data_IF_033871915519
#
_entry.id   IF_033871915519
#
_cell.length_a   1.000
_cell.length_b   1.000
_cell.length_c   1.000
_cell.angle_alpha   90.00
_cell.angle_beta   90.00
_cell.angle_gamma   90.00
#
_symmetry.space_group_name_H-M   'P 1'
#
loop_
_entity.id
_entity.type
_entity.pdbx_description
1 polymer ?
#
# COMPACT_ATOMS: atom_id res chain seq x y z
N UNK A 1 -14.70 -12.61 26.90
CA UNK A 1 -14.68 -12.83 25.69
C UNK A 1 -14.00 -11.29 25.54
N UNK A 2 -12.53 -11.13 25.06
CA UNK A 2 -11.72 -10.34 24.85
C UNK A 2 -11.60 -9.81 23.91
N UNK A 3 -11.43 -8.55 24.20
CA UNK A 3 -10.69 -7.21 23.08
C UNK A 3 -9.64 -7.48 23.06
N UNK A 4 -8.81 -7.61 22.16
CA UNK A 4 -7.13 -7.77 22.20
C UNK A 4 -6.81 -6.55 21.87
N UNK A 5 -6.11 -5.49 22.42
CA UNK A 5 -5.13 -4.24 22.31
C UNK A 5 -4.05 -4.72 22.13
N UNK A 6 -3.64 -3.48 20.95
CA UNK A 6 -2.35 -3.56 20.30
C UNK A 6 -1.40 -2.48 20.40
N UNK A 7 -0.29 -2.68 21.24
CA UNK A 7 0.75 -1.10 20.91
C UNK A 7 0.66 -0.74 19.81
N UNK A 8 0.66 1.14 19.69
CA UNK A 8 0.70 1.80 18.49
C UNK A 8 1.77 1.65 17.44
N UNK A 9 3.05 1.26 18.38
CA UNK A 9 4.46 0.79 17.78
C UNK A 9 4.24 -0.53 16.79
N UNK A 10 3.13 -1.35 17.62
CA UNK A 10 3.20 -2.88 16.44
C UNK A 10 2.18 -2.44 15.06
N UNK A 11 1.41 -1.63 15.04
CA UNK A 11 0.73 -0.70 13.79
C UNK A 11 2.15 -0.12 13.07
N UNK A 12 2.82 0.49 13.51
CA UNK A 12 3.78 1.54 13.38
C UNK A 12 4.93 0.57 12.76
N UNK A 13 5.28 -0.64 13.47
CA UNK A 13 6.34 -1.72 12.28
C UNK A 13 5.65 -2.31 11.34
N UNK A 14 4.40 -2.62 11.48
CA UNK A 14 3.84 -3.41 10.39
C UNK A 14 3.43 -2.48 9.18
N UNK A 15 3.35 -1.41 9.49
CA UNK A 15 3.44 -0.09 8.20
C UNK A 15 4.67 -0.38 7.36
N UNK A 16 5.78 0.23 8.15
CA UNK A 16 6.99 0.48 7.80
C UNK A 16 7.28 -0.99 6.86
N UNK A 17 7.35 -1.98 7.51
CA UNK A 17 7.71 -3.37 6.54
C UNK A 17 7.02 -3.24 5.24
N UNK A 18 5.59 -3.26 5.73
CA UNK A 18 4.63 -2.71 4.31
C UNK A 18 5.43 -2.17 2.84
N UNK A 19 5.65 -0.92 3.49
CA UNK A 19 6.43 0.13 2.88
C UNK A 19 7.47 0.39 1.96
N UNK A 20 8.67 -0.39 2.85
CA UNK A 20 9.75 -1.10 2.67
C UNK A 20 9.65 -2.25 1.74
N UNK A 21 8.68 -2.86 1.53
CA UNK A 21 8.83 -3.60 0.35
C UNK A 21 7.48 -3.43 -0.79
N UNK A 22 7.05 -2.26 -0.74
CA UNK A 22 6.71 -1.91 -1.81
C UNK A 22 7.29 -0.38 -2.56
N UNK A 23 8.29 -0.38 -2.67
CA UNK A 23 9.34 0.42 -3.00
C UNK A 23 9.16 0.11 -4.50
N UNK A 24 8.47 1.37 -5.41
CA UNK A 24 8.22 1.50 -6.51
C UNK A 24 9.79 2.14 -6.70
N UNK A 25 10.80 2.20 -7.46
CA UNK A 25 12.03 2.20 -8.18
C UNK A 25 11.48 3.31 -9.50
N UNK A 26 10.51 4.48 -9.27
CA UNK A 26 10.50 5.47 -9.62
C UNK A 26 11.66 6.61 -10.03
N UNK A 27 11.86 6.71 -10.94
CA UNK A 27 13.61 7.62 -11.58
C UNK A 27 13.52 8.86 -10.98
N UNK A 28 12.38 9.33 -10.25
CA UNK A 28 12.41 10.54 -9.25
C UNK A 28 13.35 10.21 -8.05
N UNK A 29 12.95 9.25 -7.64
CA UNK A 29 14.54 9.03 -6.02
C UNK A 29 15.57 9.64 -7.09
N UNK A 30 16.01 10.90 -7.01
CA UNK A 30 17.15 11.08 -7.58
C UNK A 30 18.46 10.74 -7.35
N UNK A 31 19.13 9.87 -8.47
CA UNK A 31 20.07 9.34 -8.21
C UNK A 31 20.85 10.69 -8.04
N UNK A 32 21.51 10.95 -7.04
CA UNK A 32 22.71 11.69 -6.60
C UNK A 32 23.64 12.36 -7.91
N UNK A 33 23.47 13.22 -8.56
CA UNK A 33 23.90 13.62 -9.79
C UNK A 33 25.20 14.00 -9.77
N UNK A 34 25.95 11.93 -10.57
CA UNK A 34 27.16 12.40 -10.66
C UNK A 34 27.80 12.91 -11.61
N UNK A 35 26.87 13.92 -11.86
CA UNK A 35 27.00 14.84 -13.38
C UNK A 35 28.36 15.56 -13.08
N UNK A 36 29.25 15.50 -11.98
CA UNK A 36 30.61 15.96 -11.61
C UNK A 36 31.71 15.31 -11.35
N UNK A 37 31.63 14.06 -11.86
CA UNK A 37 32.80 13.19 -12.04
C UNK A 37 32.80 13.08 -13.43
N UNK A 38 34.36 14.64 -13.98
CA UNK A 38 35.14 14.17 -14.55
C UNK A 38 35.38 12.79 -15.38
N UNK A 39 35.75 12.61 -16.97
CA UNK A 39 35.72 11.72 -17.58
C UNK A 39 37.30 10.98 -17.64
N UNK A 40 37.92 10.66 -16.39
CA UNK A 40 38.89 10.07 -16.05
C UNK A 40 39.21 9.51 -14.91
N UNK A 41 37.95 8.80 -14.03
CA UNK A 41 38.19 7.87 -12.65
C UNK A 41 37.27 6.86 -13.01
N UNK A 42 38.39 5.46 -12.88
CA UNK A 42 37.85 4.26 -12.70
C UNK A 42 36.75 4.40 -11.73
N UNK A 43 35.66 3.44 -12.75
CA UNK A 43 34.56 2.41 -11.58
C UNK A 43 34.78 1.86 -10.82
N UNK A 44 34.55 2.54 -9.54
CA UNK A 44 34.84 1.83 -7.93
C UNK A 44 33.86 0.39 -8.04
N UNK A 45 34.97 -0.72 -7.59
CA UNK A 45 34.36 -1.84 -7.57
C UNK A 45 33.41 -2.24 -6.34
N UNK A 46 32.60 -3.07 -6.58
CA UNK A 46 31.42 -3.05 -5.53
C UNK A 46 31.82 -3.88 -4.29
N UNK A 47 31.39 -3.00 -3.03
CA UNK A 47 31.92 -2.82 -1.96
C UNK A 47 30.48 -3.99 -1.41
N UNK A 48 29.70 -3.84 -1.87
CA UNK A 48 28.12 -4.70 -1.50
C UNK A 48 27.42 -4.90 -2.68
N UNK A 49 26.50 -6.13 -2.02
CA UNK A 49 26.07 -7.56 -2.79
C UNK A 49 24.34 -6.22 -2.92
N UNK A 50 24.19 -5.26 -2.37
CA UNK A 50 23.47 -3.87 -2.39
C UNK A 50 23.51 -3.12 -3.63
N UNK A 51 24.77 -2.99 -4.23
CA UNK A 51 25.34 -2.05 -5.49
C UNK A 51 25.56 -2.88 -6.62
N UNK A 52 25.06 -3.96 -6.41
CA UNK A 52 25.04 -4.72 -7.78
C UNK A 52 23.63 -4.67 -8.11
N UNK A 53 22.55 -4.08 -7.66
CA UNK A 53 21.47 -3.22 -8.54
C UNK A 53 21.80 -2.45 -9.72
N UNK A 54 22.70 -1.57 -9.38
CA UNK A 54 22.85 -0.80 -10.41
C UNK A 54 23.97 -0.99 -11.75
N UNK A 55 25.02 -1.90 -11.36
CA UNK A 55 25.62 -3.26 -12.04
C UNK A 55 24.69 -3.88 -13.08
N UNK A 56 23.86 -4.08 -12.66
CA UNK A 56 22.88 -5.12 -13.65
C UNK A 56 21.87 -4.03 -14.42
N UNK A 57 21.64 -2.83 -14.06
CA UNK A 57 21.33 -1.74 -14.71
C UNK A 57 22.21 -1.41 -16.47
N UNK A 58 23.16 -1.92 -16.72
CA UNK A 58 24.28 -1.54 -17.66
C UNK A 58 24.15 -2.35 -18.84
N UNK A 59 23.59 -3.77 -18.09
CA UNK A 59 24.18 -5.03 -19.16
C UNK A 59 22.80 -5.37 -20.05
N UNK A 60 22.31 -4.35 -21.21
CA UNK A 60 21.45 -5.05 -22.11
C UNK A 60 20.42 -4.23 -22.70
N UNK A 61 20.41 -2.83 -22.13
CA UNK A 61 19.47 -2.13 -22.95
C UNK A 61 20.17 -1.17 -23.93
N UNK A 62 19.95 -1.77 -25.36
CA UNK A 62 20.25 -0.44 -26.52
C UNK A 62 19.75 1.04 -26.05
N UNK A 63 21.15 2.25 -26.19
CA UNK A 63 20.83 3.38 -26.29
C UNK A 63 19.32 4.06 -27.00
N UNK A 64 18.69 3.13 -27.93
CA UNK A 64 17.26 3.48 -28.39
C UNK A 64 16.01 2.76 -27.13
N UNK A 65 16.06 2.30 -26.17
CA UNK A 65 15.52 1.59 -25.20
C UNK A 65 15.95 2.77 -23.68
N UNK A 66 16.83 3.48 -24.00
CA UNK A 66 17.33 4.52 -22.91
C UNK A 66 16.37 5.35 -23.19
N UNK A 67 15.41 6.00 -24.70
CA UNK A 67 15.15 6.74 -24.92
C UNK A 67 13.14 6.66 -24.60
N UNK A 68 13.32 5.42 -23.58
CA UNK A 68 12.17 5.37 -23.03
C UNK A 68 11.17 6.62 -22.29
N UNK A 69 12.25 7.75 -22.69
CA UNK A 69 11.66 8.98 -21.45
C UNK A 69 10.13 9.50 -21.80
N UNK A 70 9.16 8.89 -21.93
CA UNK A 70 7.68 9.33 -22.26
C UNK A 70 6.31 8.12 -22.04
N UNK A 71 6.47 7.57 -21.54
CA UNK A 71 4.94 7.18 -21.53
C UNK A 71 4.08 8.01 -20.27
N UNK A 72 4.07 9.06 -20.39
CA UNK A 72 3.17 10.21 -19.95
C UNK A 72 1.94 10.16 -20.40
N UNK A 73 1.02 9.60 -19.49
CA UNK A 73 -0.72 9.51 -19.53
C UNK A 73 -0.80 7.67 -19.87
N UNK A 74 -0.53 6.85 -19.82
CA UNK A 74 -0.96 5.81 -19.71
C UNK A 74 -0.71 4.99 -18.48
N UNK A 75 -1.57 3.60 -18.91
CA UNK A 75 -0.67 2.21 -17.77
C UNK A 75 -0.42 1.60 -18.21
N UNK A 76 0.86 1.18 -17.46
CA UNK A 76 1.83 -0.09 -17.76
C UNK A 76 1.60 -1.16 -16.44
N UNK A 77 2.05 -1.95 -16.75
CA UNK A 77 2.21 -3.37 -15.48
C UNK A 77 3.42 -2.75 -14.85
N UNK A 78 3.38 -3.23 -13.46
CA UNK A 78 4.57 -2.65 -12.55
C UNK A 78 5.42 -4.33 -12.14
N UNK A 79 6.90 -4.13 -12.17
CA UNK A 79 7.28 -5.32 -11.68
C UNK A 79 7.32 -5.25 -10.33
N UNK A 80 7.31 -4.79 -10.03
CA UNK A 80 6.89 -4.72 -8.11
C UNK A 80 5.89 -5.55 -8.38
N UNK A 81 6.21 -6.99 -7.39
CA UNK A 81 5.23 -7.88 -6.76
C UNK A 81 4.43 -7.53 -5.65
N UNK A 82 3.44 -7.14 -5.29
CA UNK A 82 2.51 -6.41 -4.00
C UNK A 82 2.48 -7.56 -3.18
N UNK A 83 2.87 -9.01 -3.21
CA UNK A 83 2.64 -10.40 -2.34
C UNK A 83 3.96 -10.31 -1.74
N UNK A 84 4.90 -9.87 -2.32
CA UNK A 84 6.63 -9.69 -1.89
C UNK A 84 6.14 -9.40 -0.59
N UNK A 85 5.50 -8.70 0.26
CA UNK A 85 5.15 -7.81 1.63
C UNK A 85 4.04 -9.04 2.47
N UNK A 86 3.48 -9.83 1.99
CA UNK A 86 3.05 -10.90 2.77
C UNK A 86 4.10 -11.96 3.26
N UNK A 87 5.70 -12.19 2.72
CA UNK A 87 5.96 -13.09 3.32
C UNK A 87 6.48 -13.01 4.25
N UNK A 88 6.85 -11.64 5.12
CA UNK A 88 7.28 -11.96 6.65
C UNK A 88 5.86 -11.48 7.57
N UNK A 89 4.71 -10.93 6.83
CA UNK A 89 4.04 -10.83 7.68
C UNK A 89 3.47 -11.95 8.48
N UNK A 90 3.44 -12.20 9.88
CA UNK A 90 2.94 -13.43 10.58
C UNK A 90 0.94 -13.60 10.38
N UNK A 91 0.45 -14.63 10.17
CA UNK A 91 -0.53 -15.27 9.99
C UNK A 91 -1.61 -14.19 9.00
N UNK A 92 -0.57 -14.24 7.50
CA UNK A 92 -1.34 -14.10 6.29
C UNK A 92 -0.40 -14.61 5.55
N UNK A 93 -1.16 -14.78 4.29
CA UNK A 93 -0.95 -15.38 2.85
C UNK A 93 -1.44 -15.32 1.55
N UNK A 94 -0.65 -15.28 0.49
CA UNK A 94 -1.97 -15.16 -0.25
C UNK A 94 -2.12 -16.47 -0.97
N UNK A 95 -3.24 -16.86 -1.08
CA UNK A 95 -4.21 -18.04 -1.35
C UNK A 95 -3.24 -18.40 -3.22
N UNK A 96 -2.69 -19.61 -3.16
CA UNK A 96 -1.82 -19.88 -4.25
C UNK A 96 -2.66 -20.24 -5.40
N UNK A 97 -3.85 -20.39 -5.78
CA UNK A 97 -4.55 -20.07 -6.95
C UNK A 97 -4.85 -18.64 -7.59
N UNK A 98 -4.18 -17.88 -6.94
CA UNK A 98 -4.06 -16.71 -7.02
C UNK A 98 -2.70 -15.65 -7.31
N UNK A 99 -2.23 -14.64 -8.40
CA UNK A 99 -1.35 -13.50 -7.76
C UNK A 99 -2.09 -12.13 -7.77
N UNK A 100 -0.89 -11.55 -6.94
CA UNK A 100 -1.42 -9.94 -6.86
C UNK A 100 -0.57 -9.31 -8.25
N UNK A 101 -1.45 -8.52 -8.59
CA UNK A 101 -0.78 -7.67 -9.68
C UNK A 101 -1.08 -6.36 -9.85
N UNK A 102 -0.06 -5.69 -10.44
CA UNK A 102 -0.15 -3.97 -9.91
C UNK A 102 0.02 -3.31 -11.56
N UNK A 103 -1.07 -2.40 -11.88
CA UNK A 103 -1.00 -1.21 -12.62
C UNK A 103 -0.56 -0.12 -11.75
N UNK A 104 0.43 0.62 -12.96
CA UNK A 104 0.36 1.84 -12.21
C UNK A 104 0.04 3.17 -13.64
N UNK A 105 -0.49 4.15 -13.20
CA UNK A 105 -0.43 5.27 -14.08
C UNK A 105 0.50 6.37 -13.85
N UNK A 106 1.20 7.30 -14.99
CA UNK A 106 2.04 8.47 -14.51
C UNK A 106 1.36 9.84 -15.64
N UNK A 107 1.54 10.88 -14.59
CA UNK A 107 0.98 11.83 -15.47
C UNK A 107 1.58 13.14 -14.81
N UNK A 108 3.18 13.27 -15.16
CA UNK A 108 3.39 14.41 -14.85
C UNK A 108 3.88 14.29 -13.16
N UNK A 109 3.34 15.04 -11.83
CA UNK A 109 3.99 14.65 -10.53
C UNK A 109 2.55 13.49 -9.88
N UNK A 110 1.83 13.38 -10.67
CA UNK A 110 0.28 12.40 -10.22
C UNK A 110 0.80 11.29 -10.47
N UNK A 111 -0.20 10.45 -10.15
CA UNK A 111 0.03 9.11 -10.12
C UNK A 111 -0.71 8.25 -9.41
N UNK A 112 -1.45 7.14 -10.23
CA UNK A 112 -2.12 6.21 -9.73
C UNK A 112 -1.57 4.74 -9.59
N UNK A 113 -1.99 3.79 -8.94
CA UNK A 113 -1.62 2.67 -8.60
C UNK A 113 -3.44 1.55 -8.61
N UNK A 114 -3.24 0.71 -9.12
CA UNK A 114 -3.90 -0.44 -8.78
C UNK A 114 -3.31 -1.90 -8.96
N UNK A 115 -3.78 -2.33 -7.38
CA UNK A 115 -3.79 -3.75 -7.64
C UNK A 115 -4.83 -4.64 -7.19
N UNK A 116 -4.53 -5.74 -8.44
CA UNK A 116 -5.65 -6.74 -8.61
C UNK A 116 -5.13 -8.11 -8.17
N UNK A 117 -6.10 -8.78 -7.85
CA UNK A 117 -5.60 -10.55 -7.69
C UNK A 117 -6.10 -11.40 -8.98
N UNK A 118 -5.54 -11.49 -9.56
CA UNK A 118 -6.00 -12.58 -10.87
C UNK A 118 -5.57 -14.09 -10.69
N UNK A 119 -5.85 -15.10 -11.11
CA UNK A 119 -5.78 -16.27 -11.23
C UNK A 119 -4.59 -16.63 -11.88
N UNK A 120 -3.53 -17.88 -11.36
CA UNK A 120 -2.01 -17.36 -11.61
C UNK A 120 -2.22 -17.82 -13.17
N UNK A 121 -3.46 -18.95 -13.63
CA UNK A 121 -3.37 -18.87 -15.76
C UNK A 121 -3.38 -17.56 -16.31
N UNK A 122 -3.86 -16.57 -15.68
CA UNK A 122 -3.82 -15.11 -15.69
C UNK A 122 -3.16 -14.22 -15.73
N UNK A 123 -1.92 -14.67 -14.76
CA UNK A 123 -1.16 -13.66 -14.33
C UNK A 123 0.11 -13.56 -15.30
N UNK A 124 0.36 -13.96 -16.51
CA UNK A 124 1.58 -13.95 -17.18
C UNK A 124 0.78 -12.64 -18.34
N UNK A 125 2.32 -11.74 -18.41
CA UNK A 125 2.39 -10.90 -18.86
C UNK A 125 1.45 -10.69 -20.48
N UNK A 126 1.43 -11.94 -21.30
CA UNK A 126 0.33 -11.43 -22.38
C UNK A 126 -0.96 -11.43 -21.93
N UNK A 127 -0.99 -12.11 -20.71
CA UNK A 127 -2.69 -11.61 -20.75
C UNK A 127 -3.12 -10.20 -19.65
N UNK A 128 -1.91 -9.85 -19.05
CA UNK A 128 -1.79 -8.57 -18.06
C UNK A 128 -1.88 -7.61 -19.42
N UNK A 129 -0.91 -7.40 -20.20
CA UNK A 129 -1.21 -6.56 -21.37
C UNK A 129 -2.35 -6.42 -22.81
N UNK A 130 -2.87 -7.50 -22.18
CA UNK A 130 -3.81 -7.68 -23.13
C UNK A 130 -4.94 -6.55 -22.41
N UNK A 131 -5.13 -6.29 -21.13
CA UNK A 131 -6.29 -5.37 -20.22
C UNK A 131 -5.75 -4.21 -20.50
N UNK A 132 -4.99 -3.52 -21.01
CA UNK A 132 -4.08 -2.01 -21.29
C UNK A 132 -4.67 -2.25 -22.53
N UNK A 133 -4.77 -3.10 -23.55
CA UNK A 133 -5.18 -2.53 -24.99
C UNK A 133 -6.66 -1.87 -24.73
N UNK A 134 -7.66 -1.93 -23.70
CA UNK A 134 -8.82 -1.44 -23.59
C UNK A 134 -8.98 -0.80 -22.24
N UNK A 135 -7.73 -0.23 -22.03
CA UNK A 135 -7.97 0.69 -20.76
C UNK A 135 -7.72 2.30 -21.28
N UNK A 136 -7.98 3.56 -20.90
CA UNK A 136 -8.28 4.58 -20.99
C UNK A 136 -7.16 5.55 -20.18
N UNK A 137 -7.56 6.32 -20.01
CA UNK A 137 -6.93 7.22 -18.72
C UNK A 137 -7.34 6.79 -17.57
N UNK A 138 -6.94 7.83 -16.36
CA UNK A 138 -7.16 7.30 -14.94
C UNK A 138 -9.02 6.84 -14.48
N UNK A 139 -9.90 7.40 -15.40
CA UNK A 139 -11.09 7.27 -15.01
C UNK A 139 -11.18 5.66 -16.01
N UNK A 140 -10.47 5.38 -16.41
CA UNK A 140 -10.87 4.21 -17.07
C UNK A 140 -9.39 2.46 -16.89
N UNK A 141 -9.52 2.32 -15.66
CA UNK A 141 -8.20 1.41 -15.31
C UNK A 141 -8.72 0.31 -15.73
N UNK A 142 -7.42 -0.22 -16.04
CA UNK A 142 -7.26 -1.95 -16.65
C UNK A 142 -8.02 -2.82 -15.61
N UNK A 143 -8.69 -3.98 -16.35
CA UNK A 143 -9.42 -4.82 -16.00
C UNK A 143 -8.87 -6.42 -16.62
N UNK A 144 -7.96 -6.62 -16.06
CA UNK A 144 -7.68 -7.97 -16.59
C UNK A 144 -8.93 -9.40 -16.28
N UNK A 145 -8.36 -9.85 -17.28
CA UNK A 145 -9.53 -10.91 -17.35
C UNK A 145 -9.69 -12.05 -15.91
N UNK A 146 -10.62 -12.23 -15.62
CA UNK A 146 -11.52 -13.07 -13.98
C UNK A 146 -10.69 -12.50 -13.32
N UNK A 147 -10.26 -11.35 -12.55
CA UNK A 147 -9.53 -10.18 -11.69
C UNK A 147 -10.98 -10.44 -10.64
N UNK A 148 -10.72 -11.11 -9.79
CA UNK A 148 -11.55 -10.49 -8.30
C UNK A 148 -11.69 -9.67 -8.35
N UNK A 149 -13.02 -8.92 -7.72
CA UNK A 149 -13.75 -7.74 -7.64
C UNK A 149 -12.59 -6.99 -6.57
N UNK A 150 -12.17 -7.52 -5.74
CA UNK A 150 -11.28 -6.85 -4.72
C UNK A 150 -9.93 -8.14 -4.39
N UNK A 151 -9.06 -7.33 -4.51
CA UNK A 151 -7.88 -8.30 -4.41
C UNK A 151 -7.49 -9.23 -2.84
N UNK A 152 -8.76 -8.30 -1.63
CA UNK A 152 -8.64 -9.12 -0.81
C UNK A 152 -9.26 -10.61 -0.37
N UNK A 153 -9.62 -10.72 -1.62
CA UNK A 153 -10.55 -11.96 -1.58
C UNK A 153 -9.44 -13.34 -1.99
N UNK A 154 -8.06 -13.07 -2.26
CA UNK A 154 -7.29 -13.60 -2.63
C UNK A 154 -5.86 -13.90 -1.49
N UNK A 155 -6.32 -13.05 -0.09
CA UNK A 155 -6.01 -13.18 1.03
C UNK A 155 -6.48 -14.29 2.11
N UNK A 156 -5.73 -15.10 2.61
CA UNK A 156 -6.02 -16.02 3.67
C UNK A 156 -4.83 -15.79 4.69
N UNK A 157 -5.04 -16.51 5.61
CA UNK A 157 -4.66 -16.58 7.21
C UNK A 157 -4.97 -17.30 8.20
N UNK A 158 -4.45 -16.70 9.51
CA UNK A 158 -4.62 -17.79 10.46
C UNK A 158 -5.58 -17.60 11.53
N UNK A 159 -6.44 -16.34 11.24
CA UNK A 159 -7.72 -15.80 11.71
C UNK A 159 -7.61 -15.31 13.24
N UNK A 160 -6.05 -15.39 12.93
CA UNK A 160 -5.97 -14.41 14.95
C UNK A 160 -5.90 -12.92 14.63
N UNK A 161 -6.03 -12.46 15.72
CA UNK A 161 -6.43 -11.01 15.95
C UNK A 161 -5.46 -10.04 15.68
N UNK A 162 -4.05 -10.42 15.11
CA UNK A 162 -2.71 -9.99 14.80
C UNK A 162 -2.97 -10.14 13.16
N UNK A 163 -3.58 -11.12 12.46
CA UNK A 163 -3.83 -11.21 11.10
C UNK A 163 -4.27 -9.95 11.05
N UNK A 164 -6.15 -10.01 11.64
CA UNK A 164 -6.67 -9.08 11.01
C UNK A 164 -6.09 -7.46 10.70
N UNK A 165 -5.62 -6.94 12.18
CA UNK A 165 -4.98 -6.14 12.19
C UNK A 165 -4.21 -5.54 11.04
N UNK A 166 -2.50 -7.17 10.68
CA UNK A 166 -1.91 -6.70 9.46
C UNK A 166 -2.51 -6.35 8.52
N UNK A 167 -3.69 -7.47 8.21
CA UNK A 167 -5.08 -7.57 6.87
C UNK A 167 -5.21 -6.17 6.76
N UNK A 168 -5.77 -5.36 7.52
CA UNK A 168 -6.13 -4.04 7.97
C UNK A 168 -5.51 -2.91 7.22
N UNK A 169 -3.64 -2.88 7.77
CA UNK A 169 -3.03 -2.16 7.35
C UNK A 169 -2.47 -2.55 6.09
N UNK A 170 -2.37 -3.40 5.69
CA UNK A 170 -2.22 -4.05 4.62
C UNK A 170 -3.02 -4.04 2.95
N UNK A 171 -4.04 -4.13 3.47
CA UNK A 171 -5.26 -3.13 2.69
C UNK A 171 -4.95 -1.93 1.92
N UNK A 172 -4.56 -0.71 3.10
CA UNK A 172 -4.79 0.04 3.21
C UNK A 172 -3.36 1.02 2.37
N UNK A 173 -2.29 0.38 2.48
CA UNK A 173 -0.63 0.59 1.79
C UNK A 173 -0.94 -0.45 0.48
N UNK A 174 -1.76 -1.26 -0.07
CA UNK A 174 -1.91 -1.58 -1.57
C UNK A 174 -2.90 -0.91 -2.41
N UNK A 175 -3.97 -0.15 -1.69
CA UNK A 175 -4.90 0.55 -2.02
C UNK A 175 -4.13 2.01 -2.39
N UNK A 176 -3.08 2.21 -1.71
CA UNK A 176 -2.56 3.87 -1.92
C UNK A 176 -1.35 3.34 -3.19
N UNK A 177 -0.85 1.84 -3.25
CA UNK A 177 0.74 1.74 -3.66
C UNK A 177 0.24 2.43 -5.00
N UNK A 178 1.36 3.32 -5.42
CA UNK A 178 1.48 3.67 -6.83
C UNK A 178 0.78 4.88 -7.01
N UNK A 179 -0.08 5.49 -5.86
CA UNK A 179 -0.55 7.10 -5.49
C UNK A 179 0.73 8.43 -5.81
N UNK A 180 0.37 9.16 -6.75
CA UNK A 180 1.24 10.37 -6.02
C UNK A 180 0.30 11.47 -6.26
N UNK A 181 1.11 12.60 -5.34
CA UNK A 181 0.47 13.91 -5.79
C UNK A 181 -0.79 13.84 -4.82
N UNK A 182 -2.11 14.89 -5.48
CA UNK A 182 -3.06 15.06 -4.53
C UNK A 182 -3.96 13.58 -4.35
N UNK A 183 -3.52 12.18 -4.78
CA UNK A 183 -3.88 10.97 -4.59
C UNK A 183 -3.93 10.41 -3.44
N UNK A 184 -2.15 10.64 -2.59
CA UNK A 184 -2.12 10.57 -1.61
C UNK A 184 -3.15 10.43 -0.87
N UNK A 185 -3.65 9.90 -0.06
CA UNK A 185 -4.95 10.01 0.86
C UNK A 185 -4.07 9.05 2.51
N UNK A 186 -3.93 7.96 2.42
CA UNK A 186 -3.80 7.24 3.53
C UNK A 186 -1.96 7.56 3.84
N UNK A 187 -1.30 7.88 2.89
CA UNK A 187 0.28 8.20 3.31
C UNK A 187 0.23 9.36 4.09
N UNK A 188 -0.86 10.19 4.69
CA UNK A 188 -0.86 11.69 4.79
C UNK A 188 -1.49 11.38 6.52
N UNK A 189 -1.85 9.89 6.41
CA UNK A 189 -2.66 9.50 8.15
C UNK A 189 -1.17 9.33 9.11
N UNK A 190 -1.39 9.18 10.45
CA UNK A 190 -0.32 9.21 11.22
C UNK A 190 -1.32 8.56 12.53
N UNK A 191 -1.09 7.30 13.05
CA UNK A 191 -1.53 6.82 13.87
C UNK A 191 -1.49 7.49 15.39
N UNK A 192 -2.62 7.03 15.69
CA UNK A 192 -2.45 7.77 17.56
C UNK A 192 -3.69 6.43 18.21
N UNK A 193 -2.66 6.79 19.32
CA UNK A 193 -3.27 5.84 20.61
C UNK A 193 -3.74 6.94 21.93
N UNK A 194 -3.37 8.06 21.88
CA UNK A 194 -4.16 9.33 22.58
C UNK A 194 -4.20 10.58 21.55
N UNK A 195 -4.93 11.08 22.64
CA UNK A 195 -4.83 12.60 21.53
C UNK A 195 -3.80 13.80 22.19
N UNK A 196 -3.24 14.62 22.03
CA UNK A 196 -2.51 15.77 22.55
C UNK A 196 -3.36 16.09 23.52
N UNK A 197 -2.66 17.10 24.60
CA UNK A 197 -2.72 17.15 26.50
C UNK A 197 -3.43 18.14 26.13
N UNK A 198 -3.67 19.44 24.93
CA UNK A 198 -4.25 20.71 25.30
C UNK A 198 -4.87 20.65 23.71
N UNK A 199 -5.26 19.66 23.04
CA UNK A 199 -6.38 19.93 22.08
C UNK A 199 -7.75 20.20 22.05
N UNK A 200 -8.29 21.33 21.18
CA UNK A 200 -8.96 22.28 21.18
C UNK A 200 -9.88 21.12 20.08
N UNK A 201 -10.89 19.91 20.69
CA UNK A 201 -11.30 18.90 19.63
C UNK A 201 -13.63 19.26 19.59
N UNK A 202 -13.14 19.49 18.29
CA UNK A 202 -14.64 19.57 17.74
C UNK A 202 -14.97 18.15 17.80
N UNK A 203 -15.86 17.57 18.49
CA UNK A 203 -16.21 16.45 18.47
C UNK A 203 -17.42 15.75 17.00
N UNK A 204 -17.42 15.13 16.65
CA UNK A 204 -18.46 15.42 15.23
C UNK A 204 -19.21 13.92 15.12
N UNK A 205 -18.47 13.04 16.63
CA UNK A 205 -19.07 11.77 16.83
C UNK A 205 -19.63 11.70 18.59
N UNK A 206 -21.07 11.15 18.88
CA UNK A 206 -21.51 11.40 20.15
C UNK A 206 -21.53 9.45 20.68
N UNK A 207 -21.37 9.27 21.57
CA UNK A 207 -20.26 9.88 22.58
C UNK A 207 -18.90 9.77 21.95
N UNK A 208 -18.33 10.36 22.28
CA UNK A 208 -16.75 10.51 21.99
C UNK A 208 -15.96 9.83 22.59
N UNK A 209 -15.12 8.89 21.43
CA UNK A 209 -14.21 8.03 22.22
C UNK A 209 -13.21 7.94 23.26
N UNK A 210 -12.82 7.20 24.05
CA UNK A 210 -12.20 7.55 25.35
C UNK A 210 -11.10 6.29 25.46
N UNK A 211 -11.00 5.81 24.18
CA UNK A 211 -10.34 5.14 24.40
C UNK A 211 -9.54 4.72 22.79
N UNK A 212 -8.55 5.30 22.21
CA UNK A 212 -7.54 5.00 21.29
C UNK A 212 -6.56 4.15 20.83
N UNK A 213 -6.95 3.03 21.77
CA UNK A 213 -5.96 1.96 21.37
C UNK A 213 -6.26 1.40 20.08
N UNK A 214 -5.26 0.65 19.74
CA UNK A 214 -5.94 -0.30 18.40
C UNK A 214 -6.29 -1.49 18.90
N UNK A 215 -7.27 -1.97 18.38
CA UNK A 215 -8.04 -3.13 19.33
C UNK A 215 -8.80 -4.06 18.28
N UNK A 216 -8.79 -5.29 18.49
CA UNK A 216 -9.12 -6.30 17.60
C UNK A 216 -10.31 -7.17 18.41
N UNK A 217 -11.22 -7.54 18.11
CA UNK A 217 -12.45 -8.19 18.32
C UNK A 217 -12.76 -9.31 17.40
N UNK A 218 -12.52 -10.72 18.03
CA UNK A 218 -13.04 -11.94 17.10
C UNK A 218 -14.19 -12.41 17.89
N UNK A 219 -15.02 -12.69 16.96
CA UNK A 219 -16.65 -12.97 17.48
C UNK A 219 -15.97 -14.55 17.98
N UNK A 220 -16.77 -15.78 18.33
CA UNK A 220 -16.85 -16.86 18.18
C UNK A 220 -17.47 -17.25 17.17
N UNK A 221 -18.01 -16.88 16.49
CA UNK A 221 -18.64 -16.75 14.86
C UNK A 221 -17.61 -16.89 13.88
N UNK A 222 -16.51 -16.43 14.33
CA UNK A 222 -15.21 -16.31 13.13
C UNK A 222 -14.87 -14.44 12.73
N UNK A 223 -15.89 -14.36 12.60
CA UNK A 223 -16.33 -12.60 12.40
C UNK A 223 -15.27 -11.72 13.19
N UNK A 224 -14.60 -10.83 12.65
CA UNK A 224 -13.94 -10.02 13.30
C UNK A 224 -14.12 -8.43 13.20
N UNK A 225 -13.31 -7.85 14.07
CA UNK A 225 -13.55 -5.90 13.67
C UNK A 225 -12.21 -5.32 14.61
N UNK A 226 -11.42 -4.77 13.23
CA UNK A 226 -10.20 -4.30 14.00
C UNK A 226 -10.80 -2.69 13.71
N UNK A 227 -10.89 -1.93 14.93
CA UNK A 227 -10.75 -0.42 15.58
C UNK A 227 -9.45 0.55 15.34
N UNK A 228 -8.97 1.01 15.06
CA UNK A 228 -7.41 2.09 15.15
C UNK A 228 -7.98 3.63 14.79
N UNK A 229 -7.00 4.33 15.13
CA UNK A 229 -7.51 5.94 15.15
C UNK A 229 -5.98 6.38 14.18
N UNK A 230 -6.05 7.37 13.38
CA UNK A 230 -5.38 8.36 12.94
C UNK A 230 -5.61 9.78 13.18
N UNK A 231 -4.74 10.45 12.73
CA UNK A 231 -4.79 11.98 12.15
C UNK A 231 -4.21 12.34 10.86
N UNK A 232 -5.06 12.91 10.26
CA UNK A 232 -4.05 13.74 9.24
C UNK A 232 -3.70 15.05 9.42
N UNK A 233 -2.31 15.45 9.27
CA UNK A 233 -1.88 16.71 9.51
C UNK A 233 -2.05 17.62 8.55
N UNK A 234 -2.83 18.23 8.84
CA UNK A 234 -3.37 19.66 8.11
C UNK A 234 -4.23 20.79 8.78
N UNK A 235 -3.80 21.89 8.30
CA UNK A 235 -5.95 22.95 9.11
C UNK A 235 -6.44 23.07 8.43
N UNK A 236 -7.41 22.54 9.04
CA UNK A 236 -7.40 21.99 10.79
C UNK A 236 -7.14 20.35 10.72
N UNK A 237 -6.56 20.07 11.72
CA UNK A 237 -6.17 18.56 12.32
C UNK A 237 -7.63 18.16 11.93
N UNK A 238 -7.72 16.83 11.29
CA UNK A 238 -8.94 15.95 11.30
C UNK A 238 -8.36 14.36 11.76
N UNK A 239 -9.16 13.99 13.04
CA UNK A 239 -8.58 12.41 13.50
C UNK A 239 -10.21 11.89 13.08
N UNK A 240 -9.55 10.26 12.58
CA UNK A 240 -10.23 9.57 11.54
C UNK A 240 -10.24 8.15 12.56
N UNK A 241 -11.33 7.89 12.57
CA UNK A 241 -11.52 6.36 13.09
C UNK A 241 -11.63 5.10 12.11
N UNK A 242 -10.74 3.96 12.27
CA UNK A 242 -11.23 3.20 11.15
C UNK A 242 -11.68 2.21 11.88
N UNK A 243 -12.99 1.58 11.09
CA UNK A 243 -13.21 0.27 11.67
C UNK A 243 -13.40 -0.52 10.47
N UNK A 244 -12.79 -2.06 10.63
CA UNK A 244 -12.45 -2.87 9.13
C UNK A 244 -13.30 -4.19 9.75
N UNK A 245 -14.36 -4.68 9.15
CA UNK A 245 -15.43 -5.65 9.86
C UNK A 245 -14.92 -6.77 8.62
N UNK A 246 -14.85 -8.17 8.99
CA UNK A 246 -14.39 -9.01 8.31
C UNK A 246 -15.37 -10.48 8.39
N UNK A 247 -16.19 -10.89 7.33
CA UNK A 247 -16.45 -12.18 7.49
C UNK A 247 -16.05 -13.28 7.86
N UNK A 248 -16.86 -14.46 8.69
CA UNK A 248 -15.98 -15.55 8.84
C UNK A 248 -15.29 -16.36 8.35
N UNK A 249 -15.33 -16.67 7.06
CA UNK A 249 -14.48 -17.44 6.18
C UNK A 249 -13.58 -16.70 5.34
N UNK A 250 -13.24 -15.78 5.26
CA UNK A 250 -12.48 -14.90 4.83
C UNK A 250 -12.03 -13.57 5.15
N UNK A 251 -11.18 -12.89 4.51
CA UNK A 251 -10.08 -11.72 4.64
C UNK A 251 -11.28 -10.48 4.26
N UNK A 252 -12.22 -10.79 3.24
CA UNK A 252 -13.06 -9.48 3.02
C UNK A 252 -13.30 -9.06 3.56
N UNK A 253 -13.32 -7.91 3.71
CA UNK A 253 -13.28 -6.12 4.52
C UNK A 253 -14.34 -5.20 4.25
N UNK A 254 -15.08 -4.73 5.05
CA UNK A 254 -16.42 -4.20 4.60
C UNK A 254 -15.53 -2.47 5.74
N UNK A 255 -14.82 -1.83 5.35
CA UNK A 255 -14.56 -0.62 6.17
C UNK A 255 -15.22 0.35 6.28
N UNK A 256 -15.03 1.05 7.33
CA UNK A 256 -15.85 2.44 7.53
C UNK A 256 -15.12 3.29 8.39
N UNK A 257 -13.83 3.83 7.75
CA UNK A 257 -13.53 5.25 7.87
C UNK A 257 -14.50 6.87 8.14
N UNK A 258 -14.40 7.43 9.05
CA UNK A 258 -14.71 8.22 9.71
C UNK A 258 -14.38 9.28 10.53
N UNK A 259 -14.50 10.29 9.61
CA UNK A 259 -13.88 11.71 10.29
C UNK A 259 -14.93 11.80 12.27
N UNK A 260 -13.99 11.84 12.58
CA UNK A 260 -14.42 11.83 14.32
C UNK A 260 -14.37 13.24 15.61
N UNK A 261 -13.24 14.22 14.92
CA UNK A 261 -13.11 15.25 15.49
C UNK A 261 -12.30 16.46 14.41
N UNK A 262 -12.39 17.31 14.38
CA UNK A 262 -11.59 18.56 13.80
C UNK A 262 -10.85 19.34 15.56
N UNK A 263 -9.46 19.26 14.95
CA UNK A 263 -8.51 20.29 16.75
C UNK A 263 -7.92 21.26 15.29
N UNK A 264 -8.70 22.25 15.78
CA UNK A 264 -7.78 23.76 15.45
C UNK A 264 -6.34 24.33 16.13
N UNK A 265 -6.00 24.21 15.36
CA UNK A 265 -4.61 24.73 16.12
C UNK A 265 -4.40 26.55 16.43
#
# INVERSE_FOLDING_TARGET
MTIQKFPLETLKKVRQYIQGTLVLSDAKTQPQSWAELDEENELPEPESLDDLSGVFAFGGLSEEELSGSTQRDRWFVSTVNPADSLLKLPGLSLNPAFRLVSYLYRAGEDGVGLVVAVPERYSTMVHLEKSLQTCGDISQPPKPDNALPQFMEAIDGDRSPLSFLIASLFRRELQEFGALGNRCQWSHHRFIDALPAQANCQWRVEPSPKDFSPKVKVLPTGQAAVEFFTYRAGNPIVIYRHLDQYAAQNYKVNPLDKAIALIQR
#
